data_IF_553138432982
#
_entry.id   IF_553138432982
#
_cell.length_a   1.000
_cell.length_b   1.000
_cell.length_c   1.000
_cell.angle_alpha   90.00
_cell.angle_beta   90.00
_cell.angle_gamma   90.00
#
_symmetry.space_group_name_H-M   'P 1'
#
loop_
_entity.id
_entity.type
_entity.pdbx_description
1 polymer ?
#
# COMPACT_ATOMS: atom_id res chain seq x y z
N UNK A 1 7.85 -3.94 -0.73
CA UNK A 1 6.65 -3.15 -1.29
C UNK A 1 5.52 -4.13 -1.77
N UNK A 2 4.83 -4.22 -0.51
CA UNK A 2 3.41 -4.46 -0.16
C UNK A 2 2.88 -3.56 0.69
N UNK A 3 2.75 -2.60 0.30
CA UNK A 3 2.38 -1.45 1.50
C UNK A 3 1.23 -1.16 1.68
N UNK A 4 0.17 -1.90 1.18
CA UNK A 4 -1.44 -2.08 1.74
C UNK A 4 -1.20 -2.36 2.48
N UNK A 5 -2.07 -1.13 3.29
CA UNK A 5 -2.17 -1.24 4.75
C UNK A 5 -3.79 -2.52 4.74
N UNK A 6 -4.05 -2.75 5.52
CA UNK A 6 -5.47 -3.34 5.95
C UNK A 6 -6.76 -2.49 5.97
N UNK A 7 -5.97 -0.88 5.64
CA UNK A 7 -6.82 0.21 5.42
C UNK A 7 -6.99 0.28 3.97
N UNK A 8 -6.22 0.25 2.77
CA UNK A 8 -6.83 0.22 1.57
C UNK A 8 -7.38 -0.97 0.85
N UNK A 9 -7.03 -2.23 1.37
CA UNK A 9 -7.74 -3.59 1.42
C UNK A 9 -9.29 -3.23 1.93
N UNK A 10 -9.53 -2.45 2.79
CA UNK A 10 -10.75 -2.15 3.37
C UNK A 10 -11.08 -1.41 2.55
N UNK A 11 -10.73 -0.43 2.10
CA UNK A 11 -11.28 0.57 1.43
C UNK A 11 -11.96 -0.48 -0.32
N UNK A 12 -10.95 -1.07 -0.82
CA UNK A 12 -11.43 -1.80 -1.73
C UNK A 12 -12.60 -2.48 -1.70
N UNK A 13 -12.44 -3.49 -0.62
CA UNK A 13 -13.77 -4.30 -0.14
C UNK A 13 -14.69 -3.61 -0.56
N UNK A 14 -15.26 -2.63 0.14
CA UNK A 14 -15.90 -1.59 0.85
C UNK A 14 -17.05 -1.30 -1.03
N UNK A 15 -15.74 -0.80 -1.52
CA UNK A 15 -16.49 -0.12 -2.86
C UNK A 15 -16.72 -1.60 -3.85
N UNK A 16 -16.24 -2.42 -3.91
CA UNK A 16 -16.62 -3.85 -4.41
C UNK A 16 -17.93 -4.63 -4.14
N UNK A 17 -18.20 -4.45 -2.83
CA UNK A 17 -19.67 -4.13 -2.19
C UNK A 17 -20.57 -3.61 -3.10
N UNK A 18 -20.08 -2.31 -3.24
CA UNK A 18 -21.23 -1.42 -3.07
C UNK A 18 -21.65 -1.59 -4.98
N UNK A 19 -20.18 -1.99 -5.95
CA UNK A 19 -20.19 -2.32 -7.31
C UNK A 19 -20.88 -3.45 -7.77
N UNK A 20 -20.56 -4.72 -7.20
CA UNK A 20 -20.89 -5.67 -7.28
C UNK A 20 -22.50 -6.16 -6.63
N UNK A 21 -22.21 -5.64 -5.15
CA UNK A 21 -22.99 -6.04 -4.16
C UNK A 21 -22.63 -7.57 -3.58
N UNK A 22 -23.36 -7.35 -1.65
CA UNK A 22 -22.70 -8.38 -1.19
C UNK A 22 -23.21 -9.96 -1.37
N UNK A 23 -24.47 -9.90 -1.77
CA UNK A 23 -24.46 -11.14 -2.15
C UNK A 23 -23.87 -11.70 -3.59
N UNK A 24 -23.36 -10.81 -4.21
CA UNK A 24 -22.54 -11.30 -5.40
C UNK A 24 -21.23 -11.45 -5.62
N UNK A 25 -20.53 -10.42 -4.90
CA UNK A 25 -18.78 -10.87 -4.32
C UNK A 25 -18.47 -12.47 -3.95
N UNK A 26 -19.48 -13.01 -2.91
CA UNK A 26 -19.07 -14.41 -2.70
C UNK A 26 -19.16 -15.41 -4.10
N UNK A 27 -19.89 -14.96 -4.60
CA UNK A 27 -20.33 -16.10 -5.71
C UNK A 27 -18.93 -15.55 -6.61
N UNK A 28 -18.66 -14.51 -6.95
CA UNK A 28 -17.42 -14.10 -7.82
C UNK A 28 -16.03 -14.54 -7.35
N UNK A 29 -16.26 -14.41 -5.96
CA UNK A 29 -14.44 -15.07 -5.33
C UNK A 29 -14.70 -16.53 -5.57
N UNK A 30 -15.69 -17.20 -5.72
CA UNK A 30 -15.52 -18.65 -5.32
C UNK A 30 -15.89 -19.06 -7.35
N UNK A 31 -16.11 -18.30 -8.11
CA UNK A 31 -15.76 -18.32 -9.15
C UNK A 31 -14.24 -17.94 -9.79
N UNK A 32 -13.82 -17.45 -9.12
CA UNK A 32 -12.27 -17.09 -9.63
C UNK A 32 -11.20 -18.18 -9.20
N UNK A 33 -11.85 -18.43 -7.52
CA UNK A 33 -11.25 -19.11 -6.91
C UNK A 33 -11.06 -20.52 -7.48
N UNK A 34 -12.30 -21.21 -8.50
CA UNK A 34 -12.63 -22.43 -9.27
C UNK A 34 -11.49 -22.03 -10.36
N UNK A 35 -11.46 -20.81 -10.70
CA UNK A 35 -10.61 -20.74 -12.13
C UNK A 35 -9.24 -20.61 -11.44
N UNK A 36 -8.43 -19.84 -10.45
CA UNK A 36 -7.30 -20.21 -10.21
C UNK A 36 -7.16 -21.72 -9.88
N UNK A 37 -7.82 -22.64 -8.95
CA UNK A 37 -7.69 -24.32 -8.58
C UNK A 37 -7.15 -24.85 -10.03
N UNK A 38 -7.98 -24.45 -10.93
CA UNK A 38 -7.62 -25.33 -12.46
C UNK A 38 -6.71 -24.75 -12.94
N UNK A 39 -6.50 -23.46 -13.52
CA UNK A 39 -5.14 -22.98 -13.86
C UNK A 39 -3.79 -23.73 -12.69
N UNK A 40 -3.88 -23.57 -11.85
CA UNK A 40 -2.58 -24.27 -10.52
C UNK A 40 -3.19 -25.71 -10.57
N UNK A 41 -3.84 -26.42 -11.19
CA UNK A 41 -3.82 -27.96 -11.55
C UNK A 41 -2.96 -28.24 -12.63
N UNK A 42 -3.23 -27.71 -13.89
CA UNK A 42 -2.62 -27.17 -15.22
C UNK A 42 -1.34 -27.03 -14.86
N UNK A 43 -0.76 -25.98 -14.33
CA UNK A 43 0.26 -25.60 -14.26
C UNK A 43 1.42 -26.56 -13.45
N UNK A 44 0.37 -27.60 -12.30
CA UNK A 44 1.83 -28.48 -12.06
C UNK A 44 1.53 -30.06 -12.82
N UNK A 45 0.51 -30.03 -13.74
CA UNK A 45 0.60 -31.23 -14.30
C UNK A 45 1.97 -30.61 -15.66
N UNK A 46 1.59 -29.12 -15.90
CA UNK A 46 2.80 -28.65 -17.33
C UNK A 46 4.08 -29.02 -16.16
N UNK A 47 4.04 -28.48 -15.18
CA UNK A 47 5.34 -28.55 -14.67
C UNK A 47 6.28 -29.67 -14.31
N UNK A 48 5.31 -30.84 -14.25
CA UNK A 48 5.90 -32.62 -14.35
C UNK A 48 6.18 -32.81 -15.56
N UNK A 49 5.12 -32.15 -16.99
CA UNK A 49 5.82 -32.79 -18.03
C UNK A 49 6.89 -31.94 -18.47
N UNK A 50 7.14 -30.91 -18.43
CA UNK A 50 8.36 -29.69 -18.42
C UNK A 50 9.47 -30.33 -18.17
N UNK A 51 9.15 -30.99 -16.66
CA UNK A 51 10.56 -31.18 -15.84
C UNK A 51 11.41 -32.96 -16.85
N UNK A 52 10.13 -33.45 -17.39
CA UNK A 52 10.40 -34.54 -17.68
C UNK A 52 10.87 -34.00 -19.47
N UNK A 53 10.57 -33.01 -19.73
CA UNK A 53 11.30 -32.33 -20.71
C UNK A 53 12.55 -31.80 -20.93
N UNK A 54 12.62 -30.97 -19.80
CA UNK A 54 13.65 -30.40 -19.02
C UNK A 54 15.02 -30.90 -18.97
N UNK A 55 14.77 -32.20 -18.89
CA UNK A 55 16.32 -32.57 -18.95
C UNK A 55 16.86 -32.98 -20.42
N UNK A 56 15.76 -32.28 -21.20
CA UNK A 56 17.01 -31.71 -22.57
C UNK A 56 16.51 -30.50 -23.22
N UNK A 57 17.26 -29.97 -22.43
CA UNK A 57 17.69 -28.54 -22.88
C UNK A 57 16.87 -27.39 -23.41
N UNK A 58 15.64 -27.40 -23.07
CA UNK A 58 15.22 -26.02 -24.17
C UNK A 58 13.63 -24.92 -23.03
N UNK A 59 14.13 -25.10 -21.70
CA UNK A 59 13.38 -23.93 -20.95
C UNK A 59 14.21 -22.93 -20.14
N UNK A 60 15.43 -23.18 -19.83
CA UNK A 60 16.58 -22.51 -19.31
C UNK A 60 16.82 -20.80 -20.39
N UNK A 61 16.26 -21.05 -21.46
CA UNK A 61 16.20 -20.16 -22.02
C UNK A 61 14.86 -19.45 -22.11
N UNK A 62 13.65 -20.24 -21.61
CA UNK A 62 12.33 -19.37 -21.48
C UNK A 62 12.26 -18.60 -20.55
N UNK A 63 12.88 -19.33 -19.13
CA UNK A 63 13.21 -18.63 -17.63
C UNK A 63 13.83 -16.90 -18.27
N UNK A 64 15.08 -17.30 -18.74
CA UNK A 64 15.77 -16.43 -18.64
C UNK A 64 15.16 -15.04 -19.66
N UNK A 65 14.14 -15.33 -20.72
CA UNK A 65 13.65 -14.37 -21.48
C UNK A 65 12.12 -13.66 -20.33
N UNK A 66 11.62 -14.97 -19.87
CA UNK A 66 11.01 -14.34 -18.82
C UNK A 66 11.18 -13.40 -17.50
N UNK A 67 12.36 -13.32 -17.25
CA UNK A 67 13.03 -12.92 -16.07
C UNK A 67 13.74 -11.60 -16.68
N UNK A 68 13.68 -11.24 -18.26
CA UNK A 68 13.96 -9.94 -18.72
C UNK A 68 12.80 -9.12 -19.20
N UNK A 69 11.84 -9.33 -19.04
CA UNK A 69 10.33 -8.97 -19.30
C UNK A 69 10.21 -8.51 -17.75
N UNK A 70 10.09 -9.53 -17.13
CA UNK A 70 9.25 -8.47 -15.39
C UNK A 70 10.47 -7.52 -15.00
N UNK A 71 11.93 -7.37 -15.24
CA UNK A 71 12.64 -6.00 -14.72
C UNK A 71 13.07 -5.10 -15.35
N UNK A 72 12.57 -5.33 -16.74
CA UNK A 72 12.95 -3.79 -18.09
C UNK A 72 11.60 -2.47 -17.40
N UNK A 73 10.33 -3.04 -17.48
CA UNK A 73 9.46 -2.05 -17.47
C UNK A 73 8.48 -1.75 -16.26
N UNK A 74 8.64 -2.59 -15.66
CA UNK A 74 7.40 -2.13 -14.59
C UNK A 74 8.11 -1.01 -13.64
N UNK A 75 9.06 -1.44 -12.58
CA UNK A 75 9.85 -0.21 -12.18
C UNK A 75 10.07 0.90 -12.76
N UNK A 76 10.01 1.27 -13.41
CA UNK A 76 10.44 2.47 -14.32
C UNK A 76 8.72 3.20 -14.92
N UNK A 77 7.64 2.25 -15.03
CA UNK A 77 6.41 2.59 -15.41
C UNK A 77 5.55 2.66 -13.96
N UNK A 78 5.89 2.07 -12.85
CA UNK A 78 5.08 2.40 -11.85
C UNK A 78 6.00 4.16 -11.10
N UNK A 79 7.35 4.00 -11.39
CA UNK A 79 8.01 5.28 -10.63
C UNK A 79 7.35 6.75 -11.29
N UNK A 80 7.04 6.54 -12.26
CA UNK A 80 6.52 8.12 -13.44
C UNK A 80 4.72 7.72 -13.06
N UNK A 81 4.40 7.12 -13.45
CA UNK A 81 2.74 6.85 -12.75
C UNK A 81 2.81 7.71 -11.18
N UNK A 82 3.45 7.09 -10.34
CA UNK A 82 3.27 7.21 -8.76
C UNK A 82 3.62 8.81 -8.36
N UNK A 83 5.15 9.48 -9.00
CA UNK A 83 5.18 10.82 -8.69
C UNK A 83 6.05 10.94 -9.75
N UNK A 84 5.40 11.62 -10.87
CA UNK A 84 6.48 11.96 -12.18
C UNK A 84 6.69 13.49 -12.06
N UNK A 85 6.32 14.32 -10.93
CA UNK A 85 6.70 15.47 -10.41
C UNK A 85 7.52 16.49 -9.38
N UNK A 86 6.80 15.26 -8.20
CA UNK A 86 7.59 15.31 -6.67
C UNK A 86 6.71 16.06 -5.89
N UNK A 87 5.71 16.14 -6.26
CA UNK A 87 4.57 16.87 -5.57
C UNK A 87 3.79 15.93 -4.32
N UNK A 88 3.75 14.96 -4.36
CA UNK A 88 3.49 13.88 -3.10
C UNK A 88 4.99 14.00 -2.37
N UNK A 89 5.77 14.03 -2.52
CA UNK A 89 6.84 13.87 -1.74
C UNK A 89 7.32 15.22 -0.77
N UNK A 90 6.36 16.50 -2.02
CA UNK A 90 6.72 17.80 -1.04
C UNK A 90 4.93 18.37 -0.46
N UNK A 91 3.88 17.56 -0.61
CA UNK A 91 2.87 17.62 0.15
C UNK A 91 2.94 16.70 1.58
N UNK A 92 3.78 15.61 1.47
CA UNK A 92 4.05 14.60 2.65
C UNK A 92 4.79 15.25 4.00
N UNK A 93 5.78 16.20 2.82
CA UNK A 93 6.73 16.57 4.05
C UNK A 93 6.27 17.91 4.93
N UNK A 94 5.63 18.64 3.98
CA UNK A 94 5.24 19.62 4.20
C UNK A 94 3.74 19.20 5.66
N UNK A 95 3.13 18.17 5.65
CA UNK A 95 2.13 17.50 6.49
C UNK A 95 2.90 16.72 7.24
N UNK A 96 3.96 16.23 7.09
CA UNK A 96 4.94 15.95 8.71
C UNK A 96 5.60 16.89 9.39
N UNK A 97 5.56 18.47 8.87
CA UNK A 97 6.66 19.54 9.41
C UNK A 97 5.10 20.02 10.17
N UNK A 98 3.94 19.90 9.76
CA UNK A 98 2.52 20.48 10.62
C UNK A 98 2.55 19.82 11.42
N UNK A 99 2.14 18.38 11.51
CA UNK A 99 2.15 17.46 12.26
C UNK A 99 3.07 17.64 13.63
N UNK A 100 4.44 18.32 13.43
CA UNK A 100 5.22 18.12 14.24
C UNK A 100 5.21 19.80 14.98
N UNK A 101 5.02 20.69 14.52
CA UNK A 101 4.52 22.04 14.38
C UNK A 101 3.58 22.09 15.50
N UNK A 102 2.23 20.88 15.13
CA UNK A 102 1.32 20.92 16.00
C UNK A 102 1.40 20.36 17.60
N UNK A 103 2.59 19.47 17.38
CA UNK A 103 2.38 18.29 18.65
C UNK A 103 3.86 19.25 19.64
N UNK A 104 3.53 20.64 19.27
CA UNK A 104 4.92 21.94 20.35
C UNK A 104 4.03 22.50 20.83
N UNK A 105 3.01 22.39 20.83
CA UNK A 105 1.79 23.67 21.68
C UNK A 105 2.13 23.00 23.43
N UNK A 106 2.39 23.51 24.51
CA UNK A 106 2.17 23.38 25.41
C UNK A 106 0.99 23.63 26.03
N UNK A 107 0.43 22.91 26.26
CA UNK A 107 -1.29 23.17 26.57
C UNK A 107 -1.21 24.26 27.48
N UNK A 108 -2.54 25.40 26.35
CA UNK A 108 -3.11 26.54 27.02
C UNK A 108 -4.21 25.89 28.36
N UNK A 109 -3.37 26.01 29.90
CA UNK A 109 -4.17 25.59 30.70
C UNK A 109 -3.43 25.81 31.94
N UNK A 110 -2.59 26.35 32.34
CA UNK A 110 -1.71 26.35 33.09
C UNK A 110 -1.40 27.68 33.62
N UNK A 111 -1.93 28.84 33.06
CA UNK A 111 -1.32 30.40 33.06
C UNK A 111 -2.13 30.97 34.10
N UNK A 112 -3.10 30.48 34.65
CA UNK A 112 -4.02 31.63 35.58
C UNK A 112 -4.06 31.72 36.71
N UNK A 113 -3.14 30.79 37.34
CA UNK A 113 -3.29 30.40 39.40
C UNK A 113 -1.76 31.02 39.64
N UNK A 114 -0.71 31.84 38.50
CA UNK A 114 0.41 32.51 39.60
C UNK A 114 0.71 33.92 39.58
N UNK A 115 -0.61 34.58 38.98
CA UNK A 115 -0.33 36.24 38.76
C UNK A 115 -1.34 37.01 40.05
N UNK A 116 -1.50 36.12 40.68
CA UNK A 116 -2.37 36.91 42.28
C UNK A 116 -1.68 36.96 43.32
N UNK A 117 -0.66 36.29 43.70
CA UNK A 117 0.16 36.23 44.91
C UNK A 117 1.62 37.25 44.82
N UNK A 118 1.55 38.35 43.70
CA UNK A 118 3.36 39.09 43.78
C UNK A 118 2.49 40.18 43.27
N UNK A 119 2.13 41.75 43.66
CA UNK A 119 1.61 42.60 43.04
C UNK A 119 1.53 43.69 44.46
N UNK A 120 2.17 43.97 45.61
CA UNK A 120 2.47 45.17 46.51
C UNK A 120 2.12 46.13 45.47
N UNK A 121 1.90 47.21 45.53
CA UNK A 121 1.57 47.95 44.98
C UNK A 121 1.43 49.61 46.03
N UNK A 122 2.33 49.85 47.10
CA UNK A 122 3.47 51.18 47.30
C UNK A 122 2.60 52.28 47.47
N UNK A 123 1.59 52.60 49.23
CA UNK A 123 1.83 53.77 49.16
C UNK A 123 0.73 54.19 49.91
N UNK A 124 1.78 54.31 51.46
CA UNK A 124 1.35 55.50 52.48
C UNK A 124 2.62 55.17 53.77
#
# INVERSE_FOLDING_TARGET
MLDVDISELAVIAVVALVVIGPKDLPKVLRVMGQWTRKARLLAGEFQKGVDDMMRESELDELKKQAQSFNSLNVEREIEKTVDPKGEVSQALSIEAHQATAAAQLPPPGLETAQKEASGETRGA
#
